data_IF_205535292642
#
_entry.id   IF_205535292642
#
_cell.length_a   1.000
_cell.length_b   1.000
_cell.length_c   1.000
_cell.angle_alpha   90.00
_cell.angle_beta   90.00
_cell.angle_gamma   90.00
#
_symmetry.space_group_name_H-M   'P 1'
#
loop_
_entity.id
_entity.type
_entity.pdbx_description
1 polymer ?
#
# COMPACT_ATOMS: atom_id res chain seq x y z
N UNK A 1 45.15 -66.27 -30.90
CA UNK A 1 43.86 -65.45 -31.63
C UNK A 1 44.07 -64.82 -33.09
N UNK A 2 43.83 -65.70 -33.88
CA UNK A 2 44.20 -65.44 -35.53
C UNK A 2 43.76 -64.32 -36.18
N UNK A 3 44.43 -63.21 -36.48
CA UNK A 3 44.57 -62.30 -37.03
C UNK A 3 43.14 -62.01 -38.40
N UNK A 4 42.86 -62.99 -38.83
CA UNK A 4 41.57 -63.16 -39.49
C UNK A 4 40.78 -63.32 -38.96
N UNK A 5 40.27 -63.73 -37.54
CA UNK A 5 39.26 -63.91 -36.82
C UNK A 5 39.23 -62.11 -36.35
N UNK A 6 40.07 -61.37 -36.03
CA UNK A 6 40.12 -59.98 -35.54
C UNK A 6 39.37 -59.17 -36.70
N UNK A 7 40.29 -59.14 -37.55
CA UNK A 7 40.09 -58.41 -38.99
C UNK A 7 38.20 -58.27 -39.32
N UNK A 8 37.87 -59.51 -39.20
CA UNK A 8 36.62 -60.42 -39.61
C UNK A 8 35.46 -59.36 -38.24
N UNK A 9 35.93 -59.19 -36.90
CA UNK A 9 35.28 -58.72 -35.93
C UNK A 9 35.06 -57.35 -36.30
N UNK A 10 36.60 -56.77 -36.64
CA UNK A 10 36.41 -55.19 -37.06
C UNK A 10 36.14 -54.42 -38.01
N UNK A 11 35.91 -55.64 -39.25
CA UNK A 11 34.65 -55.16 -40.52
C UNK A 11 33.31 -55.24 -39.88
N UNK A 12 33.00 -56.16 -39.30
CA UNK A 12 31.59 -55.55 -38.86
C UNK A 12 31.03 -54.31 -38.17
N UNK A 13 32.23 -54.07 -37.00
CA UNK A 13 31.96 -53.41 -36.22
C UNK A 13 32.49 -51.18 -36.77
N UNK A 14 33.17 -51.40 -37.87
CA UNK A 14 33.23 -50.60 -38.23
C UNK A 14 32.27 -49.27 -38.81
N UNK A 15 31.44 -50.25 -39.61
CA UNK A 15 30.16 -49.40 -40.36
C UNK A 15 29.28 -48.50 -39.16
N UNK A 16 29.02 -49.21 -37.26
CA UNK A 16 28.41 -48.58 -36.20
C UNK A 16 29.63 -47.59 -35.87
N UNK A 17 30.74 -47.61 -36.12
CA UNK A 17 31.68 -46.72 -35.43
C UNK A 17 31.65 -45.17 -36.39
N UNK A 18 31.60 -45.53 -37.90
CA UNK A 18 31.61 -44.36 -38.69
C UNK A 18 30.08 -43.99 -38.37
N UNK A 19 29.03 -44.45 -38.29
CA UNK A 19 27.90 -44.42 -37.95
C UNK A 19 27.74 -43.29 -36.39
N UNK A 20 28.26 -44.00 -35.47
CA UNK A 20 28.78 -43.06 -34.22
C UNK A 20 29.41 -41.83 -34.49
N UNK A 21 30.51 -41.92 -35.01
CA UNK A 21 31.17 -40.70 -35.54
C UNK A 21 30.18 -39.39 -35.95
N UNK A 22 29.72 -39.96 -36.98
CA UNK A 22 28.56 -39.36 -38.13
C UNK A 22 27.49 -38.67 -37.21
N UNK A 23 27.08 -38.82 -36.34
CA UNK A 23 26.43 -38.09 -35.33
C UNK A 23 27.01 -37.73 -34.33
N UNK A 24 27.87 -37.68 -33.65
CA UNK A 24 28.38 -36.98 -33.18
C UNK A 24 28.82 -35.53 -33.61
N UNK A 25 29.45 -36.01 -35.10
CA UNK A 25 30.08 -34.49 -35.71
C UNK A 25 28.96 -33.78 -35.95
N UNK A 26 27.43 -34.38 -35.88
CA UNK A 26 25.99 -33.65 -36.56
C UNK A 26 26.21 -32.68 -34.58
N UNK A 27 25.89 -33.56 -34.30
CA UNK A 27 26.41 -32.89 -32.37
C UNK A 27 26.81 -31.88 -32.39
N UNK A 28 28.08 -32.10 -32.52
CA UNK A 28 29.05 -31.11 -32.19
C UNK A 28 28.83 -29.50 -33.30
N UNK A 29 28.55 -30.04 -34.51
CA UNK A 29 28.28 -29.06 -35.25
C UNK A 29 27.04 -27.98 -34.79
N UNK A 30 26.02 -28.78 -34.66
CA UNK A 30 24.75 -28.27 -34.04
C UNK A 30 24.55 -27.29 -32.97
N UNK A 31 25.74 -27.61 -31.84
CA UNK A 31 26.46 -27.00 -30.72
C UNK A 31 27.22 -25.67 -31.35
N UNK A 32 27.81 -26.01 -32.17
CA UNK A 32 28.72 -24.72 -32.25
C UNK A 32 28.60 -23.75 -33.26
N UNK A 33 27.23 -24.19 -33.83
CA UNK A 33 26.13 -23.48 -33.77
C UNK A 33 25.38 -22.03 -33.26
N UNK A 34 25.27 -23.54 -32.16
CA UNK A 34 24.27 -22.40 -30.92
C UNK A 34 25.39 -21.87 -30.40
N UNK A 35 26.24 -21.95 -29.99
CA UNK A 35 27.36 -21.46 -28.94
C UNK A 35 27.63 -20.42 -30.06
N UNK A 36 27.77 -20.12 -31.47
CA UNK A 36 28.54 -19.06 -32.13
C UNK A 36 27.17 -17.64 -31.84
N UNK A 37 26.02 -18.32 -31.76
CA UNK A 37 24.46 -17.46 -32.07
C UNK A 37 24.87 -16.59 -31.07
N UNK A 38 25.23 -17.43 -29.63
CA UNK A 38 25.36 -16.77 -28.35
C UNK A 38 26.61 -15.63 -28.66
N UNK A 39 27.44 -16.23 -29.05
CA UNK A 39 28.88 -15.21 -28.90
C UNK A 39 27.94 -13.78 -29.73
N UNK A 40 27.84 -13.73 -30.69
CA UNK A 40 26.89 -12.51 -30.96
C UNK A 40 26.40 -12.08 -30.52
N UNK A 41 25.32 -12.29 -30.08
CA UNK A 41 24.25 -11.77 -28.09
C UNK A 41 24.99 -11.31 -27.44
N UNK A 42 26.46 -12.09 -26.66
CA UNK A 42 27.24 -11.54 -25.51
C UNK A 42 27.91 -10.28 -26.02
N UNK A 43 28.27 -9.54 -27.33
CA UNK A 43 28.82 -8.42 -27.76
C UNK A 43 27.87 -7.58 -27.69
N UNK A 44 26.75 -8.12 -28.08
CA UNK A 44 25.58 -6.50 -29.01
C UNK A 44 24.95 -5.87 -27.79
N UNK A 45 24.67 -6.66 -26.67
CA UNK A 45 23.91 -6.26 -25.62
C UNK A 45 24.56 -4.93 -24.65
N UNK A 46 25.72 -4.62 -24.66
CA UNK A 46 26.33 -3.55 -23.99
C UNK A 46 26.63 -2.29 -24.42
N UNK A 47 25.46 -2.32 -25.62
CA UNK A 47 25.40 -0.94 -26.04
C UNK A 47 24.58 -0.59 -24.83
N UNK A 48 24.83 0.84 -23.89
CA UNK A 48 24.03 1.24 -23.31
C UNK A 48 22.50 1.60 -24.33
N UNK A 49 22.07 0.98 -23.38
CA UNK A 49 20.53 1.39 -24.10
C UNK A 49 20.29 2.85 -24.18
N UNK A 50 20.09 3.61 -25.53
CA UNK A 50 19.83 4.55 -25.91
C UNK A 50 18.39 5.01 -25.39
N UNK A 51 18.45 5.76 -24.47
CA UNK A 51 17.01 5.64 -23.81
C UNK A 51 16.50 7.29 -23.49
N UNK A 52 15.81 7.64 -23.33
CA UNK A 52 15.25 8.67 -22.91
C UNK A 52 14.24 8.30 -21.45
N UNK A 53 14.29 8.76 -20.39
CA UNK A 53 13.31 8.66 -19.40
C UNK A 53 12.71 9.68 -19.00
N UNK A 54 11.23 10.13 -18.64
CA UNK A 54 10.54 11.46 -18.48
C UNK A 54 9.74 11.19 -18.10
N UNK A 55 9.81 12.16 -16.51
CA UNK A 55 8.80 11.82 -15.44
C UNK A 55 7.73 12.67 -15.91
N UNK A 56 6.38 12.35 -15.54
CA UNK A 56 5.23 12.98 -15.60
C UNK A 56 4.06 13.16 -14.58
N UNK A 57 3.43 14.24 -14.09
CA UNK A 57 2.79 14.86 -12.80
C UNK A 57 1.06 14.70 -13.79
N UNK A 58 0.34 13.91 -13.00
CA UNK A 58 -0.96 14.53 -12.93
C UNK A 58 -1.55 14.80 -11.69
N UNK A 59 -2.31 15.81 -11.66
CA UNK A 59 -3.11 16.30 -10.90
C UNK A 59 -4.81 16.57 -10.90
N UNK A 60 -5.85 15.93 -10.05
CA UNK A 60 -6.97 16.17 -10.35
C UNK A 60 -7.47 16.97 -8.51
N UNK A 61 -8.68 17.58 -8.62
CA UNK A 61 -8.99 18.10 -7.70
C UNK A 61 -10.51 17.87 -7.32
N UNK A 62 -10.66 16.95 -6.33
CA UNK A 62 -11.99 16.39 -5.66
C UNK A 62 -12.77 17.13 -4.68
N UNK A 63 -14.16 17.22 -4.17
CA UNK A 63 -14.81 17.61 -3.51
C UNK A 63 -15.04 16.85 -2.53
N UNK A 64 -14.53 15.93 -1.71
CA UNK A 64 -14.72 15.23 -0.72
C UNK A 64 -16.55 15.11 -0.31
N UNK A 65 -17.02 13.59 -0.72
CA UNK A 65 -18.70 13.88 -0.44
C UNK A 65 -18.73 12.39 0.40
N UNK A 66 -17.69 11.95 1.45
CA UNK A 66 -17.84 11.29 2.69
C UNK A 66 -16.67 11.83 3.68
N UNK A 67 -17.08 11.30 4.67
CA UNK A 67 -16.52 11.62 6.03
C UNK A 67 -15.92 10.50 6.88
N UNK A 68 -14.98 10.37 7.46
CA UNK A 68 -14.66 9.41 8.03
C UNK A 68 -13.64 9.38 9.29
N UNK A 69 -14.17 8.19 10.48
CA UNK A 69 -13.23 8.97 11.44
C UNK A 69 -13.12 7.65 12.01
N UNK A 70 -12.26 7.38 12.81
CA UNK A 70 -12.13 6.37 14.29
C UNK A 70 -12.09 6.30 15.59
N UNK A 71 -13.11 5.44 15.90
CA UNK A 71 -12.97 5.85 17.70
C UNK A 71 -12.53 3.99 18.24
N UNK A 72 -11.91 4.52 19.67
CA UNK A 72 -11.99 2.89 20.56
C UNK A 72 -12.41 3.08 21.81
N UNK A 73 -13.13 2.03 22.26
CA UNK A 73 -13.51 1.78 23.26
C UNK A 73 -12.36 0.55 24.28
N UNK A 74 -12.30 1.17 25.13
CA UNK A 74 -11.19 0.58 26.39
C UNK A 74 -11.59 0.08 27.60
N UNK A 75 -12.13 -1.02 27.79
CA UNK A 75 -12.62 -1.38 29.49
C UNK A 75 -11.03 -2.28 30.11
N UNK A 76 -11.41 -2.12 31.47
CA UNK A 76 -10.15 -3.24 32.14
C UNK A 76 -11.59 -3.98 33.17
N UNK A 77 -10.94 -5.12 33.31
CA UNK A 77 -11.14 -6.08 34.36
C UNK A 77 -10.39 -6.48 35.32
N UNK A 78 -11.01 -7.52 36.33
CA UNK A 78 -9.79 -8.35 37.18
C UNK A 78 -9.94 -9.52 35.98
N UNK A 79 -10.50 -10.16 35.33
CA UNK A 79 -11.14 -11.35 34.51
C UNK A 79 -11.08 -10.36 32.61
N UNK A 80 -10.48 -11.70 32.36
CA UNK A 80 -10.96 -11.29 30.80
C UNK A 80 -12.16 -11.92 30.41
N UNK A 81 -13.25 -12.45 30.68
CA UNK A 81 -14.64 -12.21 30.40
C UNK A 81 -15.01 -11.36 30.73
N UNK A 82 -15.41 -10.56 31.71
CA UNK A 82 -15.48 -9.14 32.09
C UNK A 82 -14.85 -8.22 31.30
N UNK A 83 -13.38 -7.90 30.87
CA UNK A 83 -13.24 -7.21 30.13
C UNK A 83 -14.14 -6.97 28.83
N UNK A 84 -14.09 -8.20 28.51
CA UNK A 84 -14.72 -8.24 27.46
C UNK A 84 -16.22 -7.72 27.51
N UNK A 85 -17.15 -8.47 27.96
CA UNK A 85 -18.44 -7.93 28.36
C UNK A 85 -18.97 -6.57 28.43
N UNK A 86 -18.01 -5.80 28.97
CA UNK A 86 -17.92 -4.15 29.19
C UNK A 86 -17.65 -3.62 28.15
N UNK A 87 -16.45 -3.74 27.49
CA UNK A 87 -16.28 -3.47 25.76
C UNK A 87 -17.02 -3.62 24.88
N UNK A 88 -18.21 -5.27 24.70
CA UNK A 88 -18.65 -5.35 24.10
C UNK A 88 -20.51 -4.71 24.14
N UNK A 89 -20.88 -4.50 25.66
CA UNK A 89 -21.86 -3.80 26.08
C UNK A 89 -21.53 -2.30 25.63
N UNK A 90 -20.79 -1.39 25.78
CA UNK A 90 -20.34 -0.22 25.18
C UNK A 90 -20.90 -0.15 23.96
N UNK A 91 -19.75 -0.89 23.36
CA UNK A 91 -19.31 -0.95 21.98
C UNK A 91 -21.27 -0.90 21.11
N UNK A 92 -21.65 -1.76 21.57
CA UNK A 92 -23.12 -1.96 21.00
C UNK A 92 -23.63 -0.78 21.21
N UNK A 93 -23.87 -0.53 22.31
CA UNK A 93 -24.67 0.93 22.54
C UNK A 93 -24.21 1.64 21.31
N UNK A 94 -22.96 2.10 20.92
CA UNK A 94 -22.58 2.81 20.32
C UNK A 94 -23.21 2.51 18.44
N UNK A 95 -22.91 1.30 18.46
CA UNK A 95 -23.21 0.97 17.23
C UNK A 95 -24.91 0.96 17.03
N UNK A 96 -26.06 1.07 17.78
CA UNK A 96 -26.97 1.09 18.25
C UNK A 96 -27.27 2.88 18.01
N UNK A 97 -26.50 3.81 18.46
CA UNK A 97 -26.65 5.23 18.36
C UNK A 97 -26.26 5.62 17.00
N UNK A 98 -24.94 5.08 16.00
CA UNK A 98 -25.20 5.46 14.84
C UNK A 98 -25.86 4.86 14.22
N UNK A 99 -26.73 3.55 14.28
CA UNK A 99 -27.41 3.55 13.43
C UNK A 99 -28.63 3.75 13.20
N UNK A 100 -29.26 4.64 14.40
CA UNK A 100 -30.52 5.03 14.67
C UNK A 100 -29.95 6.50 13.92
N UNK A 101 -28.93 7.16 13.85
CA UNK A 101 -28.63 8.60 13.67
C UNK A 101 -28.19 8.48 12.46
N UNK A 102 -28.74 7.04 11.38
CA UNK A 102 -28.94 7.34 9.67
C UNK A 102 -27.77 6.63 9.24
N UNK A 103 -26.43 5.92 10.14
CA UNK A 103 -25.68 5.32 9.89
C UNK A 103 -25.58 3.81 9.07
N UNK A 104 -25.31 3.95 8.00
CA UNK A 104 -26.06 2.07 7.41
C UNK A 104 -24.43 1.47 8.13
N UNK A 105 -25.11 0.01 7.98
CA UNK A 105 -24.27 -1.20 8.92
C UNK A 105 -23.19 -1.29 7.78
N UNK A 106 -23.03 -1.20 6.64
CA UNK A 106 -22.14 -1.21 5.60
C UNK A 106 -20.88 -0.51 6.13
N UNK A 107 -21.05 0.91 6.14
CA UNK A 107 -20.20 1.86 6.89
C UNK A 107 -19.89 2.27 8.22
N UNK A 108 -20.13 1.02 9.12
CA UNK A 108 -19.22 0.72 10.05
C UNK A 108 -18.33 -0.45 10.31
N UNK A 109 -17.12 -0.20 9.97
CA UNK A 109 -16.31 -1.22 10.12
C UNK A 109 -15.39 -1.43 11.40
N UNK A 110 -15.50 -2.96 11.62
CA UNK A 110 -14.45 -3.22 13.10
C UNK A 110 -12.90 -2.97 11.98
N UNK A 111 -12.08 -2.00 12.65
CA UNK A 111 -10.47 -2.10 12.75
C UNK A 111 -9.61 -3.35 13.49
N UNK A 112 -10.41 -3.07 14.92
CA UNK A 112 -9.45 -4.15 15.72
C UNK A 112 -10.34 -4.45 17.30
N UNK A 113 -10.38 -5.88 17.54
CA UNK A 113 -10.46 -6.12 18.65
C UNK A 113 -9.52 -6.75 19.83
N UNK A 114 -8.73 -6.26 20.78
CA UNK A 114 -7.94 -7.16 21.31
C UNK A 114 -8.13 -7.61 22.59
N UNK A 115 -7.65 -8.15 23.50
CA UNK A 115 -7.43 -8.35 24.98
C UNK A 115 -6.04 -8.26 25.26
N UNK A 116 -5.98 -7.73 26.29
CA UNK A 116 -4.24 -7.45 27.16
C UNK A 116 -4.76 -8.03 28.30
N UNK A 117 -3.45 -9.00 29.21
CA UNK A 117 -3.21 -8.73 30.45
C UNK A 117 -2.37 -7.56 31.01
N UNK A 118 -2.84 -7.49 31.78
CA UNK A 118 -2.15 -6.43 32.84
C UNK A 118 -1.36 -6.67 33.57
N UNK A 119 -0.44 -5.99 33.98
CA UNK A 119 0.61 -6.47 34.98
C UNK A 119 1.09 -4.81 35.31
N UNK A 120 1.18 -5.43 36.92
CA UNK A 120 2.34 -4.11 37.84
C UNK A 120 3.19 -4.91 38.39
N UNK A 121 4.50 -4.21 38.54
CA UNK A 121 5.47 -4.50 38.84
C UNK A 121 5.71 -4.04 40.99
N UNK A 122 5.41 -4.83 41.50
CA UNK A 122 5.74 -4.86 43.03
C UNK A 122 7.46 -3.85 43.39
N UNK A 123 7.01 -2.77 43.59
CA UNK A 123 8.34 -2.55 44.16
C UNK A 123 8.63 -3.39 46.07
N UNK A 124 9.27 -3.92 45.71
CA UNK A 124 9.81 -4.36 47.17
C UNK A 124 11.05 -3.48 47.72
N UNK A 125 10.81 -2.39 48.41
CA UNK A 125 11.89 -1.46 49.13
C UNK A 125 12.66 -2.46 49.72
N UNK A 126 14.06 -2.31 49.13
CA UNK A 126 15.34 -2.69 49.60
C UNK A 126 16.28 -3.49 48.69
N UNK A 127 15.65 -4.36 47.36
CA UNK A 127 16.87 -5.27 47.18
C UNK A 127 16.79 -4.63 45.18
N UNK A 128 17.29 -4.06 44.95
CA UNK A 128 17.85 -3.68 43.36
C UNK A 128 17.89 -4.83 42.42
N UNK A 129 17.22 -5.50 41.40
CA UNK A 129 16.86 -4.75 40.53
C UNK A 129 15.34 -5.05 39.56
N UNK A 130 14.66 -5.39 40.02
CA UNK A 130 13.24 -6.20 39.36
C UNK A 130 12.45 -6.36 40.53
N UNK A 131 11.34 -5.58 40.45
CA UNK A 131 10.19 -5.99 41.27
C UNK A 131 9.27 -7.36 40.76
N UNK A 132 8.47 -7.97 41.40
CA UNK A 132 7.68 -8.56 40.99
C UNK A 132 6.62 -8.97 39.86
N UNK A 133 6.54 -8.82 39.08
CA UNK A 133 5.94 -8.92 37.77
C UNK A 133 4.08 -9.48 38.40
N UNK A 134 2.97 -8.69 38.72
CA UNK A 134 1.88 -9.71 39.03
C UNK A 134 1.17 -8.90 38.04
N UNK A 135 -0.11 -10.33 38.05
CA UNK A 135 -1.38 -10.07 36.99
C UNK A 135 -2.19 -9.65 38.02
N UNK A 136 -2.88 -7.89 37.52
CA UNK A 136 -3.76 -7.18 38.28
C UNK A 136 -5.36 -6.93 37.05
N UNK A 137 -5.24 -7.60 36.25
CA UNK A 137 -6.47 -7.68 35.56
C UNK A 137 -6.06 -7.23 34.13
N UNK A 138 -7.18 -7.27 33.00
CA UNK A 138 -7.17 -7.72 31.83
C UNK A 138 -7.89 -6.13 31.19
N UNK A 139 -7.19 -5.76 30.13
CA UNK A 139 -7.71 -4.99 29.28
C UNK A 139 -8.24 -5.26 28.18
N UNK A 140 -9.51 -4.66 27.29
CA UNK A 140 -10.15 -5.49 26.05
C UNK A 140 -9.93 -4.02 25.14
N UNK A 141 -9.87 -3.88 24.51
CA UNK A 141 -9.69 -2.94 23.52
C UNK A 141 -11.10 -3.07 21.70
N UNK A 142 -11.32 -2.38 21.23
CA UNK A 142 -12.52 -2.36 20.11
C UNK A 142 -12.30 -1.22 19.34
N UNK A 143 -11.95 -1.42 18.56
CA UNK A 143 -12.08 -0.20 17.62
C UNK A 143 -12.19 -0.11 16.50
N UNK A 144 -13.74 0.94 16.43
CA UNK A 144 -14.07 1.10 14.81
C UNK A 144 -14.29 2.16 14.32
N UNK A 145 -14.26 1.96 12.56
CA UNK A 145 -14.32 2.66 11.97
C UNK A 145 -15.40 3.38 11.39
N UNK A 146 -15.76 4.54 11.07
CA UNK A 146 -17.51 4.71 10.68
C UNK A 146 -17.43 6.11 9.45
N UNK A 147 -17.98 5.76 7.62
CA UNK A 147 -17.89 6.23 7.50
C UNK A 147 -19.30 7.42 7.58
N UNK A 148 -19.29 8.40 7.04
CA UNK A 148 -20.57 9.27 7.34
C UNK A 148 -20.37 9.99 5.71
N UNK A 149 -21.62 9.34 4.81
CA UNK A 149 -21.76 9.91 3.67
C UNK A 149 -22.41 11.73 3.79
N UNK A 150 -23.34 11.83 4.81
CA UNK A 150 -23.84 13.31 4.80
C UNK A 150 -22.92 14.33 5.85
N UNK A 151 -21.97 14.55 5.31
CA UNK A 151 -21.24 15.72 5.73
C UNK A 151 -21.42 16.40 6.76
N UNK A 152 -22.44 16.78 6.72
CA UNK A 152 -23.08 17.85 7.63
C UNK A 152 -23.58 17.12 8.70
N UNK A 153 -23.69 16.22 9.19
CA UNK A 153 -23.75 15.23 10.25
C UNK A 153 -22.18 14.60 10.77
N UNK A 154 -21.69 14.97 10.00
CA UNK A 154 -19.89 14.05 10.53
C UNK A 154 -19.63 14.89 12.19
N UNK A 155 -19.51 16.41 12.06
CA UNK A 155 -19.45 17.25 13.21
C UNK A 155 -20.41 16.49 14.46
N UNK A 156 -21.63 16.32 14.60
CA UNK A 156 -22.82 16.00 15.28
C UNK A 156 -22.27 14.33 15.66
N UNK A 157 -21.83 13.70 14.91
CA UNK A 157 -21.53 12.26 15.33
C UNK A 157 -21.26 12.12 16.12
N UNK A 158 -19.52 12.81 16.09
CA UNK A 158 -18.48 12.97 16.51
C UNK A 158 -18.57 12.92 17.91
N UNK A 159 -19.45 14.32 18.14
CA UNK A 159 -19.91 14.94 19.57
C UNK A 159 -20.89 13.90 20.02
N UNK A 160 -21.28 12.93 19.48
CA UNK A 160 -22.56 12.09 20.50
C UNK A 160 -21.71 10.75 20.30
N UNK A 161 -20.75 10.35 19.91
CA UNK A 161 -19.98 9.33 20.27
C UNK A 161 -18.66 9.61 21.25
N UNK A 162 -18.77 11.16 21.37
CA UNK A 162 -17.24 11.78 22.33
C UNK A 162 -18.11 11.61 23.46
N UNK A 163 -19.35 11.47 23.68
CA UNK A 163 -20.10 12.14 25.05
C UNK A 163 -20.55 10.69 25.32
N UNK A 164 -20.42 9.41 24.94
CA UNK A 164 -20.29 8.21 25.37
C UNK A 164 -19.20 8.15 25.74
N UNK A 165 -18.13 8.40 26.16
CA UNK A 165 -17.04 8.33 26.94
C UNK A 165 -16.21 7.08 26.40
N UNK A 166 -16.50 7.42 25.06
CA UNK A 166 -15.04 6.28 24.33
C UNK A 166 -13.44 7.19 24.54
N UNK A 167 -12.74 5.62 24.46
CA UNK A 167 -11.40 5.89 24.85
C UNK A 167 -10.46 7.02 23.87
N UNK A 168 -10.77 6.64 22.52
CA UNK A 168 -9.93 8.00 21.96
C UNK A 168 -11.02 7.90 20.77
N UNK A 169 -10.94 8.96 19.99
CA UNK A 169 -11.42 9.28 19.06
C UNK A 169 -10.33 10.23 17.93
N UNK A 170 -10.67 9.04 16.70
CA UNK A 170 -9.12 10.22 15.86
C UNK A 170 -10.04 11.26 15.10
N UNK A 171 -9.70 12.22 14.44
CA UNK A 171 -10.19 13.58 14.03
C UNK A 171 -10.44 12.99 12.54
N UNK A 172 -11.39 13.97 12.11
CA UNK A 172 -12.18 13.44 10.59
C UNK A 172 -11.16 13.73 9.46
N UNK A 173 -11.66 12.29 8.74
CA UNK A 173 -10.73 12.69 7.63
C UNK A 173 -11.97 12.78 6.29
N UNK A 174 -11.64 13.38 5.13
CA UNK A 174 -12.96 13.71 4.26
C UNK A 174 -12.15 13.45 3.13
N UNK A 175 -12.97 12.48 2.42
CA UNK A 175 -12.23 11.49 1.38
C UNK A 175 -13.88 10.88 0.31
N UNK A 176 -13.07 10.98 -1.45
CA UNK A 176 -13.83 10.92 -1.40
C UNK A 176 -14.30 9.32 -1.96
N UNK A 177 -15.41 8.89 -2.02
CA UNK A 177 -15.73 7.02 -2.04
C UNK A 177 -15.36 6.78 -3.65
N UNK A 178 -15.25 7.46 -4.21
CA UNK A 178 -14.53 6.98 -6.05
C UNK A 178 -13.33 7.01 -6.02
N UNK A 179 -12.17 7.20 -4.87
CA UNK A 179 -10.89 7.65 -4.67
C UNK A 179 -10.13 6.75 -5.48
N UNK A 180 -10.56 5.57 -6.16
CA UNK A 180 -9.50 5.23 -7.39
C UNK A 180 -9.84 5.15 -8.76
N UNK A 181 -10.89 5.86 -9.01
CA UNK A 181 -11.50 6.38 -9.85
C UNK A 181 -10.91 7.93 -10.08
N UNK A 182 -10.70 8.84 -9.71
CA UNK A 182 -9.96 10.00 -9.38
C UNK A 182 -8.73 9.79 -9.59
N UNK A 183 -7.74 8.84 -8.85
CA UNK A 183 -6.42 8.20 -8.89
C UNK A 183 -5.95 7.86 -10.28
N UNK A 184 -7.45 7.12 -11.07
CA UNK A 184 -6.85 6.70 -12.60
C UNK A 184 -6.93 7.62 -13.51
N UNK A 185 -7.80 8.89 -13.52
CA UNK A 185 -7.74 10.09 -13.81
C UNK A 185 -6.22 10.91 -13.75
N UNK A 186 -6.02 10.92 -12.75
CA UNK A 186 -4.78 11.55 -12.40
C UNK A 186 -3.36 11.39 -12.77
N UNK A 187 -3.42 9.54 -12.97
CA UNK A 187 -2.47 8.66 -13.94
C UNK A 187 -2.25 8.95 -15.05
N UNK A 188 -3.58 9.11 -15.57
CA UNK A 188 -4.19 9.35 -17.24
C UNK A 188 -2.81 10.63 -17.80
N UNK A 189 -3.25 11.91 -16.62
CA UNK A 189 -2.96 12.89 -16.67
C UNK A 189 -1.25 12.89 -16.87
N UNK A 190 -0.56 12.13 -15.78
CA UNK A 190 0.73 12.13 -15.84
C UNK A 190 1.07 11.28 -16.80
N UNK A 191 0.68 9.97 -17.55
CA UNK A 191 1.10 9.60 -18.41
C UNK A 191 1.42 10.73 -19.88
N UNK A 192 0.29 11.35 -19.99
CA UNK A 192 -0.09 12.14 -21.30
C UNK A 192 0.85 13.45 -20.88
N UNK A 193 1.44 13.67 -19.55
CA UNK A 193 2.09 14.97 -19.68
C UNK A 193 4.14 14.22 -19.94
N UNK A 194 4.20 12.90 -19.16
CA UNK A 194 5.73 12.06 -19.37
C UNK A 194 5.88 11.97 -20.93
N UNK A 195 4.38 12.14 -22.11
CA UNK A 195 4.64 11.46 -23.47
C UNK A 195 4.83 13.04 -23.90
N UNK A 196 4.55 14.01 -23.83
CA UNK A 196 4.90 15.53 -23.76
C UNK A 196 6.35 15.53 -23.85
N UNK A 197 6.51 15.58 -22.54
CA UNK A 197 8.03 15.69 -22.08
C UNK A 197 8.88 15.14 -22.96
N UNK A 198 8.59 13.95 -22.52
CA UNK A 198 9.44 12.92 -23.51
C UNK A 198 9.56 13.05 -25.32
N UNK A 199 8.83 13.62 -25.82
CA UNK A 199 8.01 13.85 -26.80
C UNK A 199 9.39 15.74 -27.54
N UNK A 200 9.27 15.88 -25.88
CA UNK A 200 10.02 17.80 -26.28
C UNK A 200 11.59 17.66 -26.29
N UNK A 201 11.83 17.02 -25.39
CA UNK A 201 13.19 16.46 -25.28
C UNK A 201 14.21 15.58 -26.18
N UNK A 202 13.17 14.83 -27.21
CA UNK A 202 13.64 13.66 -27.82
C UNK A 202 14.15 15.05 -29.17
N UNK A 203 13.10 15.87 -29.46
CA UNK A 203 13.27 16.96 -30.67
C UNK A 203 14.63 17.60 -30.29
N UNK A 204 14.53 18.10 -28.91
CA UNK A 204 15.96 18.95 -28.32
C UNK A 204 17.04 18.89 -28.40
N UNK A 205 17.26 16.93 -28.28
CA UNK A 205 18.24 16.26 -28.20
C UNK A 205 18.72 16.12 -29.51
N UNK A 206 17.39 16.39 -30.58
CA UNK A 206 18.09 15.28 -31.78
C UNK A 206 17.48 14.39 -32.61
N UNK A 207 16.82 13.42 -31.60
CA UNK A 207 17.07 11.83 -31.59
C UNK A 207 15.46 11.92 -32.00
N UNK A 208 15.07 10.74 -32.37
CA UNK A 208 13.62 10.26 -32.45
C UNK A 208 13.08 9.22 -31.57
N UNK A 209 12.42 9.47 -30.50
CA UNK A 209 11.69 9.26 -29.69
C UNK A 209 11.01 7.30 -30.21
N UNK A 210 11.02 6.00 -29.92
CA UNK A 210 11.49 5.01 -30.56
C UNK A 210 10.44 4.50 -29.30
N UNK A 211 9.96 2.90 -29.14
CA UNK A 211 9.21 2.59 -29.09
C UNK A 211 8.98 2.73 -26.78
N UNK A 212 8.19 2.32 -26.19
CA UNK A 212 8.29 2.74 -24.79
C UNK A 212 8.96 1.02 -24.04
N UNK A 213 10.23 1.17 -23.43
CA UNK A 213 10.06 -0.07 -23.21
C UNK A 213 9.80 -0.51 -21.29
N UNK A 214 9.78 1.10 -20.73
CA UNK A 214 9.19 0.21 -19.28
C UNK A 214 8.64 1.83 -18.77
N UNK A 215 7.56 1.64 -17.67
CA UNK A 215 6.53 2.12 -17.15
C UNK A 215 6.51 1.79 -15.34
N UNK A 216 7.00 2.76 -15.16
CA UNK A 216 6.64 2.56 -13.50
C UNK A 216 5.96 3.90 -12.94
N UNK A 217 4.60 3.22 -12.03
CA UNK A 217 4.15 3.95 -11.41
C UNK A 217 4.68 4.18 -10.43
N UNK A 218 5.36 5.75 -9.82
CA UNK A 218 5.38 5.77 -8.58
C UNK A 218 4.51 7.02 -7.79
N UNK A 219 3.40 6.85 -7.77
CA UNK A 219 1.82 7.51 -7.23
C UNK A 219 2.01 6.56 -5.60
N UNK A 220 2.13 7.43 -4.75
CA UNK A 220 2.47 6.94 -3.39
C UNK A 220 0.60 7.43 -3.12
N UNK A 221 0.35 6.33 -1.95
CA UNK A 221 -1.17 6.67 -1.45
C UNK A 221 -1.38 8.33 -1.25
N UNK A 222 -2.52 8.65 -1.50
CA UNK A 222 -3.06 9.79 -1.47
C UNK A 222 -2.51 10.27 -0.43
N UNK A 223 -2.16 11.65 -0.48
CA UNK A 223 -1.52 12.84 0.49
C UNK A 223 -2.81 13.75 -0.12
N UNK A 224 -3.67 13.72 0.89
CA UNK A 224 -4.60 14.88 1.19
C UNK A 224 -3.63 16.01 1.47
N UNK A 225 -2.84 17.06 1.22
CA UNK A 225 -2.86 18.32 1.22
C UNK A 225 -3.98 19.12 2.14
N UNK A 226 -4.09 18.85 3.11
CA UNK A 226 -4.50 20.04 3.90
C UNK A 226 -4.12 21.33 3.89
N UNK A 227 -4.47 22.76 3.28
CA UNK A 227 -4.19 23.63 3.11
C UNK A 227 -4.95 24.21 4.53
N UNK A 228 -3.62 24.35 5.40
CA UNK A 228 -4.55 24.89 7.05
C UNK A 228 -4.13 26.09 7.01
N UNK A 229 -5.43 26.78 6.67
CA UNK A 229 -5.52 28.27 7.19
C UNK A 229 -5.08 28.42 8.52
N UNK A 230 -4.02 29.09 9.16
CA UNK A 230 -3.61 28.95 10.65
C UNK A 230 -5.16 29.31 11.46
N UNK A 231 -5.47 28.90 11.80
CA UNK A 231 -6.40 28.83 13.21
C UNK A 231 -6.19 29.41 14.09
N UNK A 232 -5.66 30.70 14.82
CA UNK A 232 -4.90 30.77 15.78
C UNK A 232 -6.45 30.57 16.87
N UNK A 233 -6.12 29.58 17.82
CA UNK A 233 -6.72 29.49 19.07
C UNK A 233 -6.65 30.32 20.17
N UNK A 234 -7.68 31.46 20.75
CA UNK A 234 -7.22 32.45 21.48
C UNK A 234 -7.38 31.34 22.77
N UNK A 235 -6.28 31.31 23.40
CA UNK A 235 -6.58 30.77 24.89
C UNK A 235 -7.68 31.60 25.73
N UNK A 236 -9.20 31.71 25.80
CA UNK A 236 -9.61 31.77 26.62
C UNK A 236 -10.58 30.86 27.51
N UNK A 237 -10.05 31.28 29.01
CA UNK A 237 -10.65 30.05 29.49
C UNK A 237 -12.46 30.48 30.19
N UNK A 238 -13.54 30.10 30.81
CA UNK A 238 -14.45 29.86 31.25
C UNK A 238 -15.68 29.33 30.67
N UNK A 239 -16.27 28.75 31.51
CA UNK A 239 -17.56 28.07 31.59
C UNK A 239 -18.39 26.74 30.47
N UNK A 240 -18.78 25.76 31.50
CA UNK A 240 -19.10 24.77 30.93
C UNK A 240 -20.32 25.30 30.21
N UNK A 241 -20.51 25.14 29.20
CA UNK A 241 -21.38 25.26 27.71
C UNK A 241 -21.01 24.31 27.02
N UNK A 242 -22.25 23.20 26.66
CA UNK A 242 -22.47 22.30 26.18
C UNK A 242 -21.06 22.25 24.74
N UNK A 243 -20.03 21.81 24.30
CA UNK A 243 -19.19 22.00 23.47
C UNK A 243 -19.68 22.70 22.22
N UNK A 244 -19.56 23.40 21.37
CA UNK A 244 -19.62 23.80 20.54
C UNK A 244 -19.38 22.76 19.20
N UNK A 245 -20.61 22.52 18.45
CA UNK A 245 -20.51 21.65 17.40
C UNK A 245 -19.61 22.19 16.11
N UNK A 246 -18.16 21.63 15.78
CA UNK A 246 -17.61 21.76 15.12
C UNK A 246 -17.65 22.12 13.90
N UNK A 247 -17.25 23.28 13.28
CA UNK A 247 -17.55 23.80 11.74
C UNK A 247 -16.74 23.45 11.36
N UNK A 248 -16.52 22.37 10.19
CA UNK A 248 -15.48 21.69 9.46
C UNK A 248 -15.83 22.10 8.01
N UNK A 249 -14.88 22.90 7.43
CA UNK A 249 -15.43 23.14 6.40
C UNK A 249 -13.99 22.23 5.57
N UNK A 250 -14.81 21.77 4.20
CA UNK A 250 -14.85 20.26 3.81
C UNK A 250 -13.70 20.33 2.62
N UNK A 251 -13.17 21.60 2.25
CA UNK A 251 -12.48 21.54 1.14
C UNK A 251 -12.29 21.21 0.02
N UNK A 252 -11.10 21.47 -0.60
CA UNK A 252 -11.02 20.59 -2.01
C UNK A 252 -9.45 19.43 -1.31
N UNK A 253 -9.51 18.44 -2.09
CA UNK A 253 -8.78 17.11 -1.92
C UNK A 253 -7.82 17.46 -3.33
N UNK A 254 -6.61 17.62 -3.19
CA UNK A 254 -5.41 17.48 -4.49
C UNK A 254 -5.24 15.93 -4.28
N UNK A 255 -5.27 15.46 -5.39
CA UNK A 255 -4.90 13.92 -5.86
C UNK A 255 -3.58 13.39 -6.98
N UNK A 256 -2.72 12.96 -6.84
CA UNK A 256 -1.82 13.60 -7.64
C UNK A 256 -1.00 12.05 -7.81
N UNK A 257 -0.63 12.01 -9.21
CA UNK A 257 -0.09 10.71 -9.81
C UNK A 257 1.12 11.18 -10.24
N UNK A 258 2.31 10.20 -10.17
CA UNK A 258 3.62 10.78 -10.46
C UNK A 258 3.98 9.35 -11.26
N UNK A 259 4.60 9.03 -12.89
CA UNK A 259 4.87 8.11 -13.68
C UNK A 259 6.14 9.02 -14.11
N UNK A 260 6.77 7.52 -14.21
CA UNK A 260 8.13 7.70 -15.23
C UNK A 260 8.03 6.54 -16.69
N UNK A 261 8.25 7.19 -17.82
CA UNK A 261 8.44 6.40 -18.97
C UNK A 261 9.83 6.69 -19.55
N UNK A 262 9.90 5.17 -19.72
CA UNK A 262 11.36 5.18 -20.35
C UNK A 262 11.26 4.33 -21.63
N UNK A 263 11.72 5.71 -23.02
CA UNK A 263 11.57 5.06 -24.59
C UNK A 263 13.11 4.70 -24.49
N UNK A 264 13.29 3.93 -25.67
CA UNK A 264 14.32 3.34 -27.13
C UNK A 264 14.25 5.12 -27.84
N UNK A 265 15.41 5.42 -28.02
CA UNK A 265 15.69 6.39 -28.98
C UNK A 265 16.67 6.20 -30.01
N UNK A 266 16.50 6.51 -31.06
CA UNK A 266 17.62 6.34 -32.17
C UNK A 266 17.41 7.44 -33.35
#
# INVERSE_FOLDING_TARGET
>A
MNSDEMNRKMGKIMPYLLLFLLVLSIFFAVKTVGELKNYRLLGSDIRPASIITASGEGEVFAIPDTATFTFSVNEQAETAGEAQEKVTTKMNSIIEMLKTSGIEEKDIKTLGYNLYPRYEYKRQQEIYPFGEQILVGYEASHTLSVKVRELEKAGDLVSKVGQLEVSNISGIDFVSEDEDLLLEEARKLAIDDAQEKAKKLSKDLGVRLGRLIEFSDASSPIYYLRESKDVSYGMGGGIEEAAPIPDLPVGENKIVSQVYLTFEIR
#
